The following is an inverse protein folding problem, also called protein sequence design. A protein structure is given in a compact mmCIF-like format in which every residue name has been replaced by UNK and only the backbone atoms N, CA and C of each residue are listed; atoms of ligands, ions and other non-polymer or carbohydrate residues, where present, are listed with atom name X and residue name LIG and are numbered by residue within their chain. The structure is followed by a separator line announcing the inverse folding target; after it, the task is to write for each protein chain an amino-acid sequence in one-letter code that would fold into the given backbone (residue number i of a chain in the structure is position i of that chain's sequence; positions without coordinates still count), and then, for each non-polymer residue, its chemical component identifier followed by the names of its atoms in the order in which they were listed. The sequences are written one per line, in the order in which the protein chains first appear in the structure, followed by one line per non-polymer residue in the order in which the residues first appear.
data_IF_158101324481
#
_entry.id   IF_158101324481
#
_cell.length_a   1.000
_cell.length_b   1.000
_cell.length_c   1.000
_cell.angle_alpha   90.00
_cell.angle_beta   90.00
_cell.angle_gamma   90.00
#
_symmetry.space_group_name_H-M   'P 1'
#
loop_
_entity.id
_entity.type
_entity.pdbx_description
1 polymer ?
#
# COMPACT_ATOMS: atom_id res chain seq x y z
N UNK A 1 15.40 -4.00 -8.77
CA UNK A 1 14.85 -2.54 -8.56
C UNK A 1 15.00 -1.87 -7.42
N UNK A 2 16.00 -0.79 -7.30
CA UNK A 2 15.83 0.06 -6.16
C UNK A 2 13.93 0.32 -5.94
N UNK A 3 13.70 1.02 -5.04
CA UNK A 3 12.33 1.46 -4.39
C UNK A 3 12.29 2.29 -5.25
N UNK A 4 13.17 3.26 -5.34
CA UNK A 4 12.35 5.04 -6.13
C UNK A 4 12.07 4.34 -7.42
N UNK A 5 12.50 3.70 -8.40
CA UNK A 5 12.58 3.27 -9.68
C UNK A 5 11.02 2.60 -9.18
N UNK A 6 10.52 1.82 -8.49
CA UNK A 6 9.55 0.86 -8.16
C UNK A 6 8.30 1.71 -7.76
N UNK A 7 8.96 2.68 -6.88
CA UNK A 7 7.58 3.96 -6.60
C UNK A 7 7.01 4.77 -7.50
N UNK A 8 8.32 4.78 -8.79
CA UNK A 8 7.73 5.89 -10.00
C UNK A 8 7.22 5.10 -10.76
N UNK A 9 7.58 3.37 -11.25
CA UNK A 9 6.71 2.59 -11.69
C UNK A 9 5.21 2.57 -11.41
N UNK A 10 4.83 2.21 -10.37
CA UNK A 10 3.78 2.23 -9.51
C UNK A 10 2.93 3.49 -9.45
N UNK A 11 3.30 4.89 -9.62
CA UNK A 11 2.98 5.85 -9.64
C UNK A 11 2.33 5.89 -10.41
N UNK A 12 3.12 5.93 -11.64
CA UNK A 12 3.08 5.44 -13.36
C UNK A 12 1.31 4.57 -13.30
N UNK A 13 1.35 3.31 -13.16
CA UNK A 13 0.65 2.53 -13.05
C UNK A 13 -0.92 2.98 -12.54
N UNK A 14 -0.83 3.89 -11.23
CA UNK A 14 -2.08 4.12 -10.90
C UNK A 14 -2.49 5.61 -12.09
N UNK A 15 -1.51 6.08 -12.49
CA UNK A 15 -2.01 7.22 -13.38
C UNK A 15 -2.91 6.27 -14.76
N UNK A 16 -1.98 5.62 -14.90
CA UNK A 16 -2.57 4.83 -16.22
C UNK A 16 -4.62 4.52 -15.65
N UNK A 17 -4.16 3.54 -14.57
CA UNK A 17 -5.75 3.32 -13.98
C UNK A 17 -6.81 4.13 -14.28
N UNK A 18 -6.34 5.33 -13.29
CA UNK A 18 -7.15 6.77 -13.36
C UNK A 18 -7.19 7.58 -14.45
N UNK A 19 -6.81 7.38 -15.37
CA UNK A 19 -6.98 8.07 -16.72
C UNK A 19 -8.29 7.26 -17.25
N UNK A 20 -7.97 5.74 -17.19
CA UNK A 20 -9.24 5.12 -18.24
C UNK A 20 -10.26 4.73 -17.19
N UNK A 21 -10.11 4.50 -15.97
CA UNK A 21 -11.19 4.68 -14.97
C UNK A 21 -11.83 5.45 -14.26
N UNK A 22 -11.33 7.02 -14.16
CA UNK A 22 -11.84 7.82 -13.86
C UNK A 22 -12.10 7.68 -11.88
N UNK A 23 -12.68 8.58 -11.40
CA UNK A 23 -12.86 8.15 -9.44
C UNK A 23 -14.39 7.20 -9.78
N UNK A 24 -14.92 6.60 -8.42
CA UNK A 24 -16.18 6.40 -7.97
C UNK A 24 -16.26 5.30 -8.27
N UNK A 25 -15.28 4.20 -8.57
CA UNK A 25 -15.52 2.36 -8.22
C UNK A 25 -15.02 2.03 -7.37
N UNK A 26 -15.55 1.25 -6.98
CA UNK A 26 -14.98 0.58 -5.42
C UNK A 26 -13.56 0.50 -5.18
N UNK A 27 -13.29 0.29 -4.08
CA UNK A 27 -11.70 0.21 -4.05
C UNK A 27 -11.36 -1.28 -4.70
N UNK A 28 -11.88 -2.50 -4.79
CA UNK A 28 -11.21 -3.54 -5.33
C UNK A 28 -11.25 -3.40 -6.70
N UNK A 29 -11.98 -2.52 -7.85
CA UNK A 29 -11.85 -2.31 -8.87
C UNK A 29 -10.32 -1.75 -8.96
N UNK A 30 -9.96 -0.78 -8.43
CA UNK A 30 -8.82 -0.21 -8.15
C UNK A 30 -7.45 -1.23 -7.60
N UNK A 31 -7.54 -2.22 -7.06
CA UNK A 31 -6.90 -2.99 -6.59
C UNK A 31 -6.70 -4.17 -7.48
N UNK A 32 -7.25 -4.65 -8.53
CA UNK A 32 -7.54 -5.64 -9.68
C UNK A 32 -7.35 -5.08 -10.59
N UNK A 33 -7.04 -3.67 -11.19
CA UNK A 33 -6.70 -3.00 -11.90
C UNK A 33 -4.75 -2.68 -11.62
N UNK A 34 -4.63 -2.50 -10.49
CA UNK A 34 -3.43 -2.32 -10.41
C UNK A 34 -2.72 -4.11 -10.65
N UNK A 35 -3.26 -4.81 -10.46
CA UNK A 35 -2.50 -6.23 -10.43
C UNK A 35 -2.01 -6.35 -11.77
N UNK A 36 -3.48 -6.25 -12.58
CA UNK A 36 -3.39 -6.02 -14.06
C UNK A 36 -1.64 -5.43 -14.92
N UNK A 37 -1.78 -3.94 -14.30
CA UNK A 37 -0.44 -3.49 -14.50
C UNK A 37 0.67 -3.54 -14.09
N UNK A 38 0.53 -4.67 -12.82
CA UNK A 38 1.95 -4.81 -12.12
C UNK A 38 2.59 -6.46 -13.28
N UNK A 39 1.24 -7.40 -13.29
CA UNK A 39 1.33 -8.02 -14.88
C UNK A 39 2.37 -7.82 -15.84
N UNK A 40 2.10 -6.98 -15.89
CA UNK A 40 2.25 -6.27 -17.73
C UNK A 40 3.49 -5.69 -17.35
N UNK A 41 4.26 -5.27 -16.20
CA UNK A 41 5.40 -5.11 -16.40
C UNK A 41 6.21 -6.03 -15.59
N UNK A 42 5.68 -7.30 -15.62
CA UNK A 42 6.57 -8.27 -14.91
C UNK A 42 7.14 -8.76 -13.31
N UNK A 43 6.26 -7.29 -12.61
CA UNK A 43 6.72 -7.42 -11.23
C UNK A 43 5.73 -8.24 -10.71
N UNK A 44 7.06 -8.71 -9.55
CA UNK A 44 6.49 -10.19 -8.44
C UNK A 44 5.88 -9.35 -7.57
N UNK A 45 4.24 -9.97 -7.00
CA UNK A 45 3.82 -9.16 -5.71
C UNK A 45 3.25 -10.35 -4.91
N UNK A 46 2.60 -9.67 -3.59
CA UNK A 46 1.94 -10.61 -3.15
C UNK A 46 0.21 -9.95 -2.31
N UNK A 47 -0.70 -10.20 -2.56
CA UNK A 47 -1.96 -9.92 -2.00
C UNK A 47 -2.27 -10.34 -1.07
N UNK A 48 -3.48 -9.27 -0.54
CA UNK A 48 -3.68 -9.70 0.99
C UNK A 48 -2.73 -10.26 1.94
N UNK A 49 -1.29 -10.20 1.96
CA UNK A 49 -0.05 -10.59 2.63
C UNK A 49 -0.57 -10.41 4.14
N UNK A 50 -1.15 -11.44 5.52
CA UNK A 50 -1.27 -11.34 6.35
C UNK A 50 -0.28 -10.70 7.44
N UNK A 51 -0.80 -10.11 8.51
CA UNK A 51 0.19 -8.93 9.15
C UNK A 51 -0.53 -8.98 10.23
N UNK A 52 0.38 -10.27 11.31
CA UNK A 52 -0.31 -10.47 12.89
C UNK A 52 0.78 -9.64 13.38
N UNK A 53 -0.07 -8.62 14.94
CA UNK A 53 0.28 -8.20 15.67
C UNK A 53 0.33 -8.89 17.09
N UNK A 54 1.60 -8.78 17.64
CA UNK A 54 1.35 -9.49 19.11
C UNK A 54 1.73 -8.21 20.23
N UNK A 55 0.92 -8.55 21.39
CA UNK A 55 1.39 -8.28 22.73
C UNK A 55 1.89 -9.13 23.71
N UNK A 56 2.35 -8.76 24.34
CA UNK A 56 3.26 -9.81 25.41
C UNK A 56 2.89 -11.27 24.72
N UNK A 57 3.63 -11.20 23.63
CA UNK A 57 3.71 -13.00 22.97
C UNK A 57 1.93 -13.57 22.40
N UNK A 58 0.94 -12.40 22.68
CA UNK A 58 -0.20 -12.77 22.54
C UNK A 58 -0.83 -12.33 20.98
N UNK A 59 -0.99 -12.65 20.42
CA UNK A 59 -1.81 -12.56 19.22
C UNK A 59 -3.15 -11.72 19.27
N UNK A 60 -2.90 -10.35 19.34
CA UNK A 60 -3.94 -9.06 19.69
C UNK A 60 -4.45 -8.88 18.10
N UNK A 61 -4.03 -8.90 16.99
CA UNK A 61 -4.67 -8.19 15.58
C UNK A 61 -3.62 -9.11 14.61
N UNK A 62 -5.00 -9.11 13.88
CA UNK A 62 -4.84 -9.72 12.67
C UNK A 62 -5.12 -9.15 11.59
N UNK A 63 -4.38 -8.53 10.49
CA UNK A 63 -4.61 -7.82 9.52
C UNK A 63 -4.19 -8.15 7.90
N UNK A 64 -4.24 -7.34 6.79
CA UNK A 64 -3.80 -7.71 5.39
C UNK A 64 -3.64 -6.44 5.03
N UNK A 65 -2.60 -6.64 4.49
CA UNK A 65 -1.70 -5.86 3.51
C UNK A 65 -2.51 -6.24 2.02
N UNK A 66 -2.42 -4.98 1.41
CA UNK A 66 -3.35 -5.06 0.22
C UNK A 66 -2.38 -5.57 -0.81
N UNK A 67 -1.69 -5.27 -1.45
CA UNK A 67 -0.44 -5.73 -2.25
C UNK A 67 1.13 -5.34 -1.54
N UNK A 68 1.81 -5.92 -1.54
CA UNK A 68 3.12 -6.02 -1.74
C UNK A 68 4.13 -5.99 -2.54
N UNK A 69 4.45 -5.40 -3.09
CA UNK A 69 5.61 -5.26 -4.67
C UNK A 69 6.58 -5.85 -3.90
N UNK A 70 7.80 -6.99 -5.05
CA UNK A 70 8.80 -7.13 -4.60
C UNK A 70 9.94 -7.32 -3.43
N UNK A 71 8.41 -7.56 -2.10
CA UNK A 71 8.65 -7.83 -0.48
C UNK A 71 9.46 -6.45 -0.57
N UNK A 72 9.54 -5.90 -0.95
CA UNK A 72 10.02 -4.30 -0.85
C UNK A 72 9.21 -3.06 -0.75
N UNK A 73 8.09 -3.25 -0.70
CA UNK A 73 6.53 -2.31 -0.74
C UNK A 73 5.55 -2.19 -0.63
N UNK A 74 4.91 -1.44 0.41
CA UNK A 74 3.35 -2.06 0.58
C UNK A 74 2.49 -1.05 -0.25
N UNK A 75 1.92 -1.43 -0.78
CA UNK A 75 0.73 -0.69 -1.29
C UNK A 75 -0.83 -0.78 -0.83
N UNK A 76 -1.35 0.30 -0.33
CA UNK A 76 -2.30 0.32 0.33
C UNK A 76 -3.55 1.34 -0.80
N UNK A 77 -4.58 0.90 -1.23
CA UNK A 77 -4.77 1.70 -2.33
C UNK A 77 -6.67 1.78 -1.48
N UNK A 78 -7.08 3.14 -1.46
CA UNK A 78 -8.31 3.84 -1.07
C UNK A 78 -9.29 4.19 -2.34
N UNK A 79 -10.08 4.74 -2.41
CA UNK A 79 -11.41 4.77 -3.30
C UNK A 79 -12.14 6.06 -2.34
N UNK A 80 -11.29 6.63 -1.44
CA UNK A 80 -12.59 7.85 -0.72
C UNK A 80 -12.34 9.08 -1.31
N UNK A 81 -13.25 9.59 -1.06
CA UNK A 81 -13.27 11.57 -0.80
C UNK A 81 -11.80 12.16 -0.65
N UNK A 82 -11.75 12.02 0.38
CA UNK A 82 -10.31 12.72 1.24
C UNK A 82 -9.72 11.55 2.40
N UNK A 83 -8.73 11.78 2.13
CA UNK A 83 -7.70 10.20 2.73
C UNK A 83 -7.64 11.26 4.18
N UNK A 84 -7.81 10.48 5.55
CA UNK A 84 -7.32 10.42 6.47
C UNK A 84 -6.21 10.07 7.14
N UNK A 85 -5.88 10.70 8.59
CA UNK A 85 -4.55 10.44 8.76
C UNK A 85 -4.53 9.65 9.64
N UNK A 86 -5.64 8.65 9.56
CA UNK A 86 -5.73 7.76 10.58
C UNK A 86 -5.52 6.31 9.44
N UNK A 87 -5.84 6.55 7.80
CA UNK A 87 -5.38 5.39 6.57
C UNK A 87 -3.66 5.58 6.68
N UNK A 88 -2.52 6.48 6.74
CA UNK A 88 -1.32 7.23 6.50
C UNK A 88 -0.76 6.30 7.97
N UNK A 89 -1.82 6.69 9.21
CA UNK A 89 -1.21 5.25 10.58
C UNK A 89 -1.31 4.23 10.17
N UNK A 90 -2.70 3.59 9.67
CA UNK A 90 -2.48 2.09 9.26
C UNK A 90 -1.25 1.49 8.72
N UNK A 91 -0.78 2.27 7.78
CA UNK A 91 -0.28 1.67 6.77
C UNK A 91 1.16 1.67 7.77
N UNK A 92 1.49 2.96 7.94
CA UNK A 92 2.68 2.70 8.96
C UNK A 92 2.74 1.62 10.07
N UNK A 93 2.04 1.28 10.64
CA UNK A 93 1.50 0.40 12.01
C UNK A 93 1.63 -1.15 10.70
N UNK A 94 1.37 -1.38 10.31
CA UNK A 94 1.43 -2.50 8.77
C UNK A 94 3.08 -2.72 8.13
N UNK A 95 3.69 -1.58 8.16
CA UNK A 95 5.30 -1.21 7.98
C UNK A 95 6.00 -2.07 8.49
N UNK A 96 5.77 -1.62 10.04
CA UNK A 96 6.34 -1.67 11.02
C UNK A 96 6.24 -2.88 11.83
N UNK A 97 5.08 -3.95 11.70
CA UNK A 97 4.85 -5.00 11.38
C UNK A 97 5.23 -5.98 11.00
N UNK A 98 4.99 -5.52 9.58
CA UNK A 98 5.74 -6.43 8.51
C UNK A 98 7.17 -6.27 8.56
N UNK A 99 8.37 -5.64 9.08
CA UNK A 99 9.66 -4.93 8.64
C UNK A 99 9.78 -4.66 7.66
N UNK A 100 8.70 -3.74 6.51
CA UNK A 100 8.82 -3.62 5.54
C UNK A 100 9.12 -2.34 5.41
N UNK A 101 10.02 -1.61 4.48
CA UNK A 101 10.69 -0.29 5.18
C UNK A 101 9.73 0.87 4.35
N UNK A 102 8.98 0.83 3.15
CA UNK A 102 8.31 1.68 2.36
C UNK A 102 7.08 1.16 2.23
N UNK A 103 6.03 2.04 2.22
CA UNK A 103 4.90 2.22 1.73
C UNK A 103 4.52 3.52 0.66
N UNK A 104 3.14 3.13 -0.08
CA UNK A 104 2.84 3.79 -0.97
C UNK A 104 1.06 3.75 -0.58
N UNK A 105 0.67 4.80 0.02
CA UNK A 105 -0.96 4.66 -0.01
C UNK A 105 -1.42 5.66 -0.98
N UNK A 106 -2.51 5.27 -2.11
CA UNK A 106 -3.07 5.37 -3.27
C UNK A 106 -4.24 5.48 -3.29
N UNK A 107 -4.64 6.82 -3.43
CA UNK A 107 -6.01 7.22 -3.02
C UNK A 107 -7.21 7.68 -4.54
N UNK A 108 -7.93 6.87 -5.17
CA UNK A 108 -8.66 6.48 -6.60
C UNK A 108 -9.52 7.67 -6.30
N UNK A 109 -10.34 7.79 -5.18
CA UNK A 109 -11.56 8.64 -5.29
C UNK A 109 -11.62 10.19 -5.09
N UNK A 110 -10.65 10.74 -4.79
CA UNK A 110 -10.97 12.25 -4.32
C UNK A 110 -10.49 12.68 -6.22
N UNK A 111 -11.08 13.93 -6.05
CA UNK A 111 -10.59 14.85 -7.52
C UNK A 111 -9.59 14.70 -8.56
N UNK A 112 -8.19 14.45 -7.44
CA UNK A 112 -6.71 14.15 -8.29
C UNK A 112 -6.66 13.07 -7.53
N UNK A 113 -6.16 11.89 -7.93
CA UNK A 113 -4.99 10.91 -7.43
C UNK A 113 -4.19 11.43 -6.83
N UNK A 114 -4.88 10.93 -5.62
CA UNK A 114 -3.69 11.41 -4.17
C UNK A 114 -2.28 10.30 -3.71
N UNK A 115 -1.32 10.43 -3.50
CA UNK A 115 0.10 9.47 -3.29
C UNK A 115 0.59 10.41 -1.84
N UNK A 116 0.39 9.39 -0.92
CA UNK A 116 1.44 9.29 0.12
C UNK A 116 2.30 8.40 0.58
N UNK A 117 3.63 8.84 0.52
CA UNK A 117 4.48 7.71 0.72
C UNK A 117 5.03 7.63 2.14
N UNK A 118 5.08 6.86 2.68
CA UNK A 118 5.27 6.31 4.24
C UNK A 118 7.03 5.09 4.47
N UNK A 119 6.93 5.55 5.37
CA UNK A 119 8.34 4.95 6.02
C UNK A 119 8.20 4.21 7.61
N UNK A 120 8.58 3.03 7.19
CA UNK A 120 8.53 2.21 8.52
C UNK A 120 9.17 2.96 9.92
N UNK A 121 8.64 2.73 10.83
CA UNK A 121 8.75 3.70 12.43
C UNK A 121 9.74 2.69 12.90
N UNK A 122 11.11 2.70 12.97
CA UNK A 122 11.77 2.33 14.18
C UNK A 122 11.91 2.51 15.19
N UNK A 123 11.41 1.67 16.33
CA UNK A 123 11.26 2.08 17.86
C UNK A 123 12.65 1.52 18.59
N UNK A 124 13.22 2.34 19.40
CA UNK A 124 14.15 1.62 20.37
C UNK A 124 13.77 0.69 21.16
N UNK A 125 14.57 -0.79 21.21
CA UNK A 125 14.43 -1.60 21.95
C UNK A 125 14.85 -0.86 23.14
N UNK A 126 13.98 -0.96 24.63
CA UNK A 126 14.69 -0.46 25.84
C UNK A 126 15.23 -1.91 26.42
N UNK A 127 16.18 -2.04 26.63
CA UNK A 127 16.71 -3.12 27.54
C UNK A 127 16.46 -3.13 29.15
#
# INVERSE_FOLDING_TARGET
MDVEMLIRTVMECSKNIRRVLGPGYLESVYKNSMLVELNKRGLVYEIEKPISVYYENVLVGDFKADIVVEGILILELKAVQSLHMAHEIQLVNYLTATGIDHGLLINFGSDELQFKRKYRVYRKQFS
#
